data_IF_486079332146
#
_entry.id   IF_486079332146
#
_cell.length_a   1.000
_cell.length_b   1.000
_cell.length_c   1.000
_cell.angle_alpha   90.00
_cell.angle_beta   90.00
_cell.angle_gamma   90.00
#
_symmetry.space_group_name_H-M   'P 1'
#
loop_
_entity.id
_entity.type
_entity.pdbx_description
1 polymer ?
#
# COMPACT_ATOMS: atom_id res chain seq x y z
N UNK A 1 -3.33 -16.91 -11.85
CA UNK A 1 -2.05 -15.96 -10.92
C UNK A 1 -2.39 -15.16 -9.48
N UNK A 2 -1.65 -15.22 -8.66
CA UNK A 2 -1.85 -14.40 -7.42
C UNK A 2 -1.56 -13.01 -7.73
N UNK A 3 -2.34 -12.37 -6.44
CA UNK A 3 -1.38 -10.71 -6.36
C UNK A 3 0.20 -10.80 -5.87
N UNK A 4 0.13 -11.78 -4.97
CA UNK A 4 1.93 -12.07 -4.33
C UNK A 4 2.57 -12.28 -5.44
N UNK A 5 1.94 -12.66 -6.36
CA UNK A 5 3.52 -13.47 -7.49
C UNK A 5 2.93 -12.28 -8.51
N UNK A 6 1.99 -11.07 -8.64
CA UNK A 6 2.02 -10.00 -8.96
C UNK A 6 3.22 -8.91 -8.46
N UNK A 7 2.98 -8.61 -7.38
CA UNK A 7 4.24 -7.95 -6.35
C UNK A 7 5.00 -8.36 -6.58
N UNK A 8 5.30 -9.42 -6.49
CA UNK A 8 7.02 -9.93 -6.90
C UNK A 8 7.52 -9.78 -8.10
N UNK A 9 6.76 -9.93 -9.15
CA UNK A 9 7.37 -10.12 -10.32
C UNK A 9 6.39 -9.47 -10.95
N UNK A 10 6.22 -8.28 -11.63
CA UNK A 10 5.44 -7.19 -11.99
C UNK A 10 5.67 -7.35 -13.36
N UNK A 11 6.96 -6.79 -13.80
CA UNK A 11 7.67 -6.74 -15.00
C UNK A 11 7.07 -8.40 -15.62
N UNK A 12 7.29 -9.31 -15.12
CA UNK A 12 7.09 -10.82 -16.02
C UNK A 12 5.46 -10.91 -15.81
N UNK A 13 4.41 -10.51 -15.08
CA UNK A 13 3.40 -10.56 -15.15
C UNK A 13 3.07 -10.04 -16.32
N UNK A 14 3.64 -8.53 -16.29
CA UNK A 14 2.71 -7.14 -17.26
C UNK A 14 2.61 -8.12 -18.60
N UNK A 15 4.29 -8.33 -19.18
CA UNK A 15 4.45 -9.29 -20.39
C UNK A 15 3.61 -10.01 -20.70
N UNK A 16 3.50 -11.31 -19.48
CA UNK A 16 2.52 -12.07 -19.93
C UNK A 16 0.70 -11.63 -20.23
N UNK A 17 0.34 -10.52 -19.67
CA UNK A 17 -0.74 -9.94 -19.56
C UNK A 17 -0.51 -9.54 -21.23
N UNK A 18 0.32 -8.59 -21.58
CA UNK A 18 0.54 -8.27 -22.95
C UNK A 18 0.40 -9.63 -23.99
N UNK A 19 1.08 -10.59 -23.75
CA UNK A 19 1.12 -11.64 -24.80
C UNK A 19 -0.01 -12.87 -24.92
N UNK A 20 -0.85 -12.19 -23.37
CA UNK A 20 -1.96 -13.09 -23.54
C UNK A 20 -3.43 -12.21 -24.57
N UNK A 21 -2.89 -10.95 -24.26
CA UNK A 21 -3.75 -10.03 -25.00
C UNK A 21 -3.23 -9.83 -26.30
N UNK A 22 -2.39 -10.58 -27.01
CA UNK A 22 -2.09 -10.43 -28.17
C UNK A 22 -1.65 -8.56 -28.71
N UNK A 23 -0.98 -8.12 -27.62
CA UNK A 23 -0.55 -6.92 -27.83
C UNK A 23 1.22 -6.86 -27.87
N UNK A 24 1.60 -6.30 -28.38
CA UNK A 24 3.26 -6.07 -28.29
C UNK A 24 3.84 -5.28 -27.04
N UNK A 25 4.79 -5.93 -26.96
CA UNK A 25 5.73 -5.64 -25.30
C UNK A 25 5.97 -3.61 -25.85
N UNK A 26 5.85 -2.71 -24.85
CA UNK A 26 6.14 -1.84 -25.17
C UNK A 26 7.39 -1.31 -24.45
N UNK A 27 8.18 -2.10 -24.10
CA UNK A 27 9.19 -2.01 -23.62
C UNK A 27 9.69 -1.27 -21.61
N UNK A 28 8.48 -1.15 -21.10
CA UNK A 28 7.61 -0.88 -20.08
C UNK A 28 9.00 -1.71 -19.31
N UNK A 29 9.68 -0.77 -18.25
CA UNK A 29 10.92 -1.25 -17.47
C UNK A 29 10.37 -1.02 -16.13
N UNK A 30 9.96 0.22 -15.73
CA UNK A 30 9.45 0.90 -14.74
C UNK A 30 8.07 0.70 -13.94
N UNK A 31 8.28 -0.08 -12.72
CA UNK A 31 7.74 -0.41 -12.14
C UNK A 31 6.79 0.25 -10.70
N UNK A 32 6.92 1.18 -10.10
CA UNK A 32 6.68 1.77 -9.22
C UNK A 32 5.86 1.66 -8.34
N UNK A 33 6.04 1.72 -6.95
CA UNK A 33 4.80 1.24 -5.97
C UNK A 33 4.42 2.79 -5.82
N UNK A 34 3.46 3.39 -6.20
CA UNK A 34 2.69 4.82 -6.17
C UNK A 34 1.79 5.16 -4.61
N UNK A 35 1.13 3.59 -4.19
CA UNK A 35 0.35 3.89 -2.99
C UNK A 35 0.85 3.04 -1.81
N UNK A 36 2.46 3.14 -1.71
CA UNK A 36 2.72 2.79 -0.51
C UNK A 36 2.70 3.40 0.42
N UNK A 37 1.92 2.13 1.94
CA UNK A 37 1.96 2.74 2.96
C UNK A 37 2.80 4.17 3.55
N UNK A 38 1.87 5.00 4.40
CA UNK A 38 2.62 6.01 4.77
C UNK A 38 2.31 6.38 6.68
N UNK A 39 3.71 6.48 7.39
CA UNK A 39 3.06 6.64 8.63
C UNK A 39 3.48 8.34 8.79
N UNK A 40 3.13 9.23 9.83
CA UNK A 40 3.64 9.99 10.28
C UNK A 40 4.68 9.81 11.70
N UNK A 41 5.72 10.89 11.31
CA UNK A 41 6.54 10.71 12.39
C UNK A 41 6.02 11.08 13.41
N UNK A 42 5.43 12.46 14.07
CA UNK A 42 4.87 13.35 14.95
C UNK A 42 3.30 13.06 14.94
N UNK A 43 2.68 12.39 15.97
CA UNK A 43 1.49 12.25 15.28
C UNK A 43 0.98 13.84 15.69
N UNK A 44 1.13 14.38 16.59
CA UNK A 44 0.92 16.32 17.41
C UNK A 44 1.19 17.00 15.73
N UNK A 45 2.25 17.04 15.07
CA UNK A 45 2.86 17.73 13.85
C UNK A 45 1.88 17.51 12.94
N UNK A 46 1.41 16.10 12.33
CA UNK A 46 0.44 15.56 11.50
C UNK A 46 -0.64 15.92 11.90
N UNK A 47 -1.33 16.00 13.50
CA UNK A 47 -3.03 16.28 13.79
C UNK A 47 -2.79 17.57 13.34
N UNK A 48 -1.69 18.43 13.31
CA UNK A 48 -2.21 20.68 13.12
C UNK A 48 -1.45 20.42 11.82
N UNK A 49 -0.78 19.77 11.22
CA UNK A 49 -0.98 19.74 9.81
C UNK A 49 -2.04 19.27 8.59
N UNK A 50 -2.67 18.38 9.13
CA UNK A 50 -3.65 17.56 8.40
C UNK A 50 -5.03 18.60 8.93
N UNK A 51 -5.47 18.69 10.63
CA UNK A 51 -6.47 19.18 10.69
C UNK A 51 -6.37 19.98 11.94
N UNK A 52 -5.84 21.75 11.48
CA UNK A 52 -5.00 22.13 12.42
C UNK A 52 -6.34 23.06 13.57
N UNK A 53 -6.34 23.03 14.46
CA UNK A 53 -7.46 23.53 15.59
C UNK A 53 -7.95 25.23 14.76
N UNK A 54 -8.78 25.67 15.21
CA UNK A 54 -10.27 26.26 14.26
C UNK A 54 -9.34 27.92 14.14
N UNK A 55 -8.35 28.49 15.23
CA UNK A 55 -7.63 29.16 15.26
C UNK A 55 -6.42 29.54 14.02
N UNK A 56 -5.59 28.61 13.62
CA UNK A 56 -4.98 27.81 12.50
C UNK A 56 -5.40 27.69 11.37
N UNK A 57 -7.30 27.50 11.36
CA UNK A 57 -8.09 27.21 9.86
C UNK A 57 -7.30 28.22 8.86
N UNK A 58 -7.12 29.11 9.05
CA UNK A 58 -6.75 30.51 7.95
C UNK A 58 -5.92 30.21 7.35
N UNK A 59 -4.75 30.10 8.33
CA UNK A 59 -3.14 29.17 7.56
C UNK A 59 -3.40 28.52 7.04
N UNK A 60 -4.16 27.58 6.80
CA UNK A 60 -4.28 26.13 6.07
C UNK A 60 -4.71 26.99 5.16
N UNK A 61 -5.54 27.21 4.67
CA UNK A 61 -6.88 27.36 3.89
C UNK A 61 -6.05 29.09 3.33
N UNK A 62 -5.25 29.28 3.49
CA UNK A 62 -3.80 30.78 2.71
C UNK A 62 -2.55 29.39 1.89
N UNK A 63 -2.12 28.72 3.09
CA UNK A 63 -1.32 27.92 2.36
C UNK A 63 -1.55 27.05 1.12
N UNK A 64 -3.00 26.34 1.02
CA UNK A 64 -3.73 25.48 -0.11
C UNK A 64 -3.86 26.65 -1.28
N UNK A 65 -3.60 27.89 -1.39
CA UNK A 65 -4.28 29.02 -2.21
C UNK A 65 -3.17 29.13 -3.06
N UNK A 66 -2.04 29.00 -2.99
CA UNK A 66 -0.81 29.02 -3.71
C UNK A 66 0.11 30.81 -2.92
N UNK A 67 1.31 30.13 -2.89
CA UNK A 67 2.33 30.82 -2.10
C UNK A 67 3.50 30.05 -1.34
N UNK A 68 4.70 31.01 -1.85
CA UNK A 68 5.54 30.10 -0.38
C UNK A 68 5.28 29.12 0.54
N UNK A 69 4.49 29.96 0.81
CA UNK A 69 3.48 28.96 2.18
C UNK A 69 3.29 27.69 1.89
N UNK A 70 2.79 27.66 0.72
CA UNK A 70 2.29 25.79 0.40
C UNK A 70 3.26 25.09 -0.06
N UNK A 71 4.16 25.67 -0.56
CA UNK A 71 5.80 24.74 -0.49
C UNK A 71 5.96 24.29 0.79
N UNK A 72 6.20 25.39 1.46
CA UNK A 72 6.59 25.35 2.89
C UNK A 72 5.72 24.12 3.42
N UNK A 73 4.43 24.65 3.32
CA UNK A 73 3.30 23.48 4.16
C UNK A 73 3.43 22.08 3.85
N UNK A 74 3.28 21.61 1.93
CA UNK A 74 3.66 20.01 1.81
C UNK A 74 5.45 19.84 2.05
N UNK A 75 6.23 20.67 2.34
CA UNK A 75 7.55 20.15 2.77
C UNK A 75 7.45 19.50 4.31
N UNK A 76 6.89 20.24 5.22
CA UNK A 76 6.41 20.06 6.18
C UNK A 76 5.89 18.80 7.00
N UNK A 77 5.14 18.18 5.70
CA UNK A 77 4.12 17.54 5.72
C UNK A 77 4.65 15.83 5.23
N UNK A 78 5.66 16.25 4.07
CA UNK A 78 6.54 14.95 3.41
C UNK A 78 7.73 15.01 4.43
N UNK A 79 8.05 16.00 5.18
CA UNK A 79 9.53 15.56 6.10
C UNK A 79 8.55 15.26 7.52
N UNK A 80 7.07 15.15 7.82
CA UNK A 80 6.41 13.98 8.89
C UNK A 80 6.12 13.08 8.00
N UNK A 81 6.04 12.42 7.06
CA UNK A 81 5.56 11.20 6.68
C UNK A 81 6.80 10.87 6.21
N UNK A 82 6.88 9.53 6.29
CA UNK A 82 7.55 8.19 6.42
C UNK A 82 7.05 6.93 5.78
N UNK A 83 8.06 6.35 5.34
CA UNK A 83 7.18 4.52 4.81
C UNK A 83 7.00 4.27 5.88
N UNK A 84 5.65 3.56 6.42
CA UNK A 84 5.24 2.47 6.61
C UNK A 84 5.45 1.26 6.62
N UNK A 85 6.21 0.54 7.04
CA UNK A 85 5.91 -1.47 6.78
C UNK A 85 4.40 -1.68 7.82
N UNK A 86 3.67 -2.44 6.81
CA UNK A 86 3.01 -3.27 7.44
C UNK A 86 3.25 -3.55 8.53
N UNK A 87 2.17 -3.58 10.28
CA UNK A 87 3.05 -4.01 11.19
C UNK A 87 2.49 -5.45 11.34
N UNK A 88 3.14 -6.32 11.36
CA UNK A 88 2.29 -7.88 11.40
C UNK A 88 1.38 -8.35 12.25
N UNK A 89 0.53 -8.69 12.34
CA UNK A 89 -0.84 -9.30 12.69
C UNK A 89 0.16 -10.00 14.59
N UNK A 90 -0.52 -9.58 15.63
CA UNK A 90 -0.80 -10.86 16.91
C UNK A 90 -0.39 -12.11 16.61
N UNK A 91 0.37 -12.60 16.67
CA UNK A 91 0.57 -14.16 16.52
C UNK A 91 -0.47 -14.57 17.02
N UNK A 92 -1.20 -14.70 18.21
CA UNK A 92 -2.63 -15.50 18.17
C UNK A 92 -3.44 -15.38 17.47
N UNK A 93 -3.75 -13.86 17.11
CA UNK A 93 -4.87 -12.91 16.04
C UNK A 93 -4.51 -13.93 14.55
N UNK A 94 -3.30 -14.18 14.07
CA UNK A 94 -2.92 -14.87 12.71
C UNK A 94 -3.60 -16.51 13.06
N UNK A 95 -3.22 -17.04 14.12
CA UNK A 95 -3.46 -18.23 14.07
C UNK A 95 -4.91 -18.72 14.35
N UNK A 96 -5.58 -17.42 14.50
CA UNK A 96 -7.15 -17.54 14.52
C UNK A 96 -7.48 -17.41 13.00
N UNK A 97 -7.17 -16.54 12.56
CA UNK A 97 -7.11 -16.57 11.23
C UNK A 97 -7.06 -17.76 10.47
N UNK A 98 -5.91 -18.10 10.46
CA UNK A 98 -5.42 -19.48 9.80
C UNK A 98 -5.97 -20.60 9.78
N UNK A 99 -6.92 -20.77 11.22
CA UNK A 99 -7.78 -21.75 11.71
C UNK A 99 -9.37 -21.90 10.68
N UNK A 100 -9.66 -20.54 11.06
CA UNK A 100 -10.99 -20.16 9.97
C UNK A 100 -10.78 -20.47 8.79
N UNK A 101 -9.54 -19.65 8.27
CA UNK A 101 -9.72 -19.90 6.83
C UNK A 101 -8.93 -21.12 5.72
N UNK A 102 -9.06 -22.02 6.99
CA UNK A 102 -8.12 -23.88 6.69
C UNK A 102 -8.72 -24.15 5.83
N UNK A 103 -10.18 -24.61 5.94
CA UNK A 103 -10.87 -25.09 4.85
C UNK A 103 -11.11 -24.34 3.57
N UNK A 104 -11.54 -23.20 3.35
CA UNK A 104 -11.62 -22.51 2.23
C UNK A 104 -10.19 -22.19 1.49
N UNK A 105 -8.97 -22.20 2.42
CA UNK A 105 -7.70 -22.22 1.17
C UNK A 105 -7.39 -23.98 1.39
N UNK A 106 -7.96 -25.01 1.72
CA UNK A 106 -8.01 -26.25 1.32
C UNK A 106 -8.85 -26.19 -0.37
N UNK A 107 -10.13 -26.07 -0.18
CA UNK A 107 -11.50 -25.59 -0.98
C UNK A 107 -10.74 -25.13 -2.42
N UNK A 108 -9.45 -23.53 -2.07
CA UNK A 108 -9.35 -22.89 -3.21
C UNK A 108 -8.36 -23.90 -4.22
N UNK A 109 -7.42 -23.95 -2.99
CA UNK A 109 -6.43 -25.02 -3.86
C UNK A 109 -6.56 -25.97 -4.63
N UNK A 110 -7.88 -26.35 -4.42
CA UNK A 110 -8.21 -27.76 -5.29
C UNK A 110 -8.73 -26.90 -6.42
N UNK A 111 -9.85 -25.98 -6.32
CA UNK A 111 -10.61 -25.33 -7.47
C UNK A 111 -9.45 -24.62 -8.76
N UNK A 112 -8.27 -24.18 -7.83
CA UNK A 112 -7.64 -23.31 -9.12
C UNK A 112 -6.27 -24.38 -9.28
N UNK A 113 -6.23 -25.66 -8.86
CA UNK A 113 -5.40 -26.52 -8.97
C UNK A 113 -3.66 -26.04 -8.55
N UNK A 114 -3.85 -25.48 -7.07
CA UNK A 114 -2.00 -25.00 -7.20
C UNK A 114 -2.39 -24.53 -5.28
N UNK A 115 -1.11 -24.80 -5.04
CA UNK A 115 -1.31 -25.09 -2.79
C UNK A 115 -0.62 -23.40 -2.73
N UNK A 116 -1.79 -23.08 -1.84
CA UNK A 116 -1.85 -22.07 -1.13
C UNK A 116 -1.80 -22.30 -0.03
N UNK A 117 -1.07 -23.76 0.64
CA UNK A 117 -1.36 -23.95 2.25
C UNK A 117 0.12 -22.71 3.24
N UNK A 118 0.92 -22.36 2.40
CA UNK A 118 1.93 -21.31 2.44
C UNK A 118 1.61 -19.99 3.15
N UNK A 119 -0.40 -19.74 2.74
CA UNK A 119 -0.79 -18.43 3.64
C UNK A 119 -1.62 -18.32 4.71
N UNK A 120 -1.21 -19.92 5.04
CA UNK A 120 -1.69 -20.36 6.32
C UNK A 120 -0.43 -20.70 7.65
N UNK A 121 1.02 -20.53 6.89
CA UNK A 121 1.90 -20.78 7.43
C UNK A 121 2.46 -19.23 8.17
N UNK A 122 2.33 -19.11 9.49
CA UNK A 122 2.40 -17.56 10.04
C UNK A 122 2.34 -17.24 11.46
#
# INVERSE_FOLDING_TARGET
MTFDDFARRTAEVYRGTLAFLGVPDDGRSDFDVVNRSKRTRSRLLGRLLLNPPRLLAPIRSLALRTSPLGRLWRALTALNTAPAQRRPLQPAFRRELAAVFRDDVALLSKLVGRDFNGWLVG
#
